data_IF_234608942745
#
_entry.id   IF_234608942745
#
_cell.length_a   1.000
_cell.length_b   1.000
_cell.length_c   1.000
_cell.angle_alpha   90.00
_cell.angle_beta   90.00
_cell.angle_gamma   90.00
#
_symmetry.space_group_name_H-M   'P 1'
#
loop_
_entity.id
_entity.type
_entity.pdbx_description
1 polymer ?
#
# COMPACT_ATOMS: atom_id res chain seq x y z
N UNK A 1 1.44 11.34 22.80
CA UNK A 1 1.19 10.25 23.43
C UNK A 1 0.02 9.24 22.64
N UNK A 2 -0.87 9.95 22.39
CA UNK A 2 -2.09 8.77 21.85
C UNK A 2 -1.65 8.70 20.41
N UNK A 3 -0.33 9.27 19.55
CA UNK A 3 -0.45 8.75 18.18
C UNK A 3 0.58 7.50 18.36
N UNK A 4 1.61 7.81 19.32
CA UNK A 4 2.46 6.98 20.06
C UNK A 4 1.28 5.37 20.29
N UNK A 5 0.16 5.19 21.07
CA UNK A 5 -0.38 4.34 21.75
C UNK A 5 -1.36 3.66 20.12
N UNK A 6 -1.62 4.83 19.29
CA UNK A 6 -2.40 3.99 18.17
C UNK A 6 -1.66 3.43 17.51
N UNK A 7 0.11 3.63 17.16
CA UNK A 7 1.09 2.81 16.90
C UNK A 7 0.82 1.67 16.80
N UNK A 8 1.07 1.51 18.33
CA UNK A 8 1.46 0.36 19.31
C UNK A 8 0.09 -0.88 19.39
N UNK A 9 -1.11 -0.05 19.41
CA UNK A 9 -2.56 -0.97 18.78
C UNK A 9 -2.30 -1.26 17.23
N UNK A 10 -1.90 -0.67 16.47
CA UNK A 10 -2.16 -1.22 15.08
C UNK A 10 -0.81 -2.36 14.78
N UNK A 11 0.67 -2.19 15.34
CA UNK A 11 1.16 -2.98 15.78
C UNK A 11 1.13 -4.22 15.71
N UNK A 12 0.56 -4.47 17.13
CA UNK A 12 -0.34 -5.33 17.89
C UNK A 12 -1.03 -6.22 16.81
N UNK A 13 -2.30 -5.25 16.41
CA UNK A 13 -3.29 -5.92 15.49
C UNK A 13 -2.87 -6.31 14.20
N UNK A 14 -1.79 -5.95 13.78
CA UNK A 14 -0.87 -6.65 12.44
C UNK A 14 -0.33 -7.74 12.76
N UNK A 15 0.44 -8.08 14.09
CA UNK A 15 1.02 -8.81 14.41
C UNK A 15 0.10 -10.52 15.29
N UNK A 16 -0.90 -9.94 15.50
CA UNK A 16 -2.15 -10.70 15.86
C UNK A 16 -2.51 -11.39 14.50
N UNK A 17 -3.19 -10.51 13.36
CA UNK A 17 -3.41 -10.67 12.78
C UNK A 17 -2.97 -11.46 11.14
N UNK A 18 -1.51 -11.51 11.12
CA UNK A 18 -0.43 -11.60 10.19
C UNK A 18 -0.38 -13.29 10.85
N UNK A 19 -0.21 -13.19 12.17
CA UNK A 19 0.14 -14.96 12.65
C UNK A 19 -1.30 -15.44 11.97
N UNK A 20 -2.91 -15.36 11.99
CA UNK A 20 -3.51 -16.07 11.07
C UNK A 20 -3.51 -16.09 9.63
N UNK A 21 -3.24 -15.08 8.97
CA UNK A 21 -3.11 -14.61 8.05
C UNK A 21 -2.22 -16.08 7.26
N UNK A 22 -0.73 -16.28 7.90
CA UNK A 22 0.46 -17.10 7.53
C UNK A 22 -0.39 -18.40 7.30
N UNK A 23 -1.31 -18.92 8.78
CA UNK A 23 -1.70 -20.23 8.62
C UNK A 23 -2.65 -20.31 7.45
N UNK A 24 -3.48 -19.15 7.04
CA UNK A 24 -4.53 -19.21 6.15
C UNK A 24 -3.81 -19.81 4.76
N UNK A 25 -3.10 -19.03 4.79
CA UNK A 25 -2.22 -19.10 3.20
C UNK A 25 -1.25 -20.51 2.88
N UNK A 26 -0.63 -20.72 4.47
CA UNK A 26 0.05 -22.39 4.20
C UNK A 26 -1.04 -23.05 3.60
N UNK A 27 -2.33 -23.07 4.46
CA UNK A 27 -3.61 -24.17 4.46
C UNK A 27 -3.75 -24.21 2.67
N UNK A 28 -4.41 -23.00 2.48
CA UNK A 28 -4.74 -22.44 0.87
C UNK A 28 -2.97 -22.80 -0.13
N UNK A 29 -2.16 -23.79 0.35
CA UNK A 29 -1.16 -23.59 -0.02
C UNK A 29 -0.69 -22.52 -1.46
N UNK A 30 -0.87 -20.43 -0.54
CA UNK A 30 -0.70 -20.13 -1.46
C UNK A 30 0.85 -19.81 -0.75
N UNK A 31 1.63 -20.11 -1.26
CA UNK A 31 3.21 -19.95 -1.37
C UNK A 31 4.10 -20.02 -2.08
N UNK A 32 5.31 -19.18 -1.70
CA UNK A 32 6.25 -18.94 -2.86
C UNK A 32 8.14 -19.80 -2.06
N UNK A 33 8.73 -19.64 -3.04
CA UNK A 33 9.91 -20.12 -2.71
C UNK A 33 11.03 -18.77 -2.16
N UNK A 34 11.68 -18.78 -1.07
CA UNK A 34 12.28 -17.30 -0.92
C UNK A 34 13.84 -17.34 -1.58
N UNK A 35 14.61 -16.78 -1.05
CA UNK A 35 16.19 -16.68 -1.59
C UNK A 35 16.79 -17.60 -1.06
N UNK A 36 16.52 -18.86 -0.02
CA UNK A 36 17.23 -19.79 0.46
C UNK A 36 16.43 -20.75 0.15
N UNK A 37 15.03 -20.98 -0.63
CA UNK A 37 14.96 -21.77 -1.47
C UNK A 37 13.72 -22.48 -0.27
N UNK A 38 13.85 -21.76 0.82
CA UNK A 38 12.61 -22.25 2.05
C UNK A 38 11.27 -22.08 1.59
N UNK A 39 10.55 -22.89 1.48
CA UNK A 39 8.57 -22.22 1.41
C UNK A 39 8.02 -21.29 2.64
N UNK A 40 7.90 -20.10 2.01
CA UNK A 40 7.01 -18.94 2.66
C UNK A 40 5.55 -18.68 1.94
N UNK A 41 4.54 -17.83 2.91
CA UNK A 41 3.67 -17.34 2.45
C UNK A 41 3.90 -16.72 1.66
N UNK A 42 3.11 -16.44 0.31
CA UNK A 42 2.79 -15.32 -0.59
C UNK A 42 2.29 -14.25 0.02
N UNK A 43 1.73 -13.05 -0.34
CA UNK A 43 0.96 -12.22 -0.51
C UNK A 43 0.50 -12.06 1.00
N UNK A 44 1.68 -11.94 1.71
CA UNK A 44 1.37 -11.38 3.49
C UNK A 44 0.68 -10.12 3.52
N UNK A 45 0.89 -8.95 2.49
CA UNK A 45 0.22 -7.97 2.30
C UNK A 45 -1.20 -7.18 2.31
N UNK A 46 -1.81 -8.86 2.22
CA UNK A 46 -3.29 -8.92 2.49
C UNK A 46 -3.67 -8.18 3.61
N UNK A 47 -2.73 -8.59 4.84
CA UNK A 47 -2.83 -8.06 6.03
C UNK A 47 -3.33 -6.30 6.23
N UNK A 48 -2.92 -5.56 5.42
CA UNK A 48 -3.05 -3.90 5.60
C UNK A 48 -4.45 -3.77 5.16
N UNK A 49 -5.28 -4.55 3.56
CA UNK A 49 -6.63 -4.16 3.88
C UNK A 49 -7.04 -4.62 5.00
N UNK A 50 -6.95 -5.43 5.60
CA UNK A 50 -7.21 -5.83 6.68
C UNK A 50 -7.92 -4.90 7.76
N UNK A 51 -6.49 -5.25 8.23
CA UNK A 51 -6.62 -4.18 9.22
C UNK A 51 -6.46 -2.66 9.34
N UNK A 52 -6.11 -2.12 8.18
CA UNK A 52 -6.41 -0.47 8.19
C UNK A 52 -8.13 -0.01 8.56
N UNK A 53 -8.98 -0.56 8.11
CA UNK A 53 -10.93 -0.20 8.59
C UNK A 53 -10.65 -0.15 10.06
N UNK A 54 -10.08 -1.54 10.88
CA UNK A 54 -10.41 -1.59 12.40
C UNK A 54 -9.44 -0.64 12.83
N UNK A 55 -8.39 -0.09 12.30
CA UNK A 55 -7.49 1.29 13.18
C UNK A 55 -8.35 2.36 12.89
N UNK A 56 -8.97 2.24 12.01
CA UNK A 56 -10.37 3.87 11.39
C UNK A 56 -11.68 3.90 12.66
N UNK A 57 -11.92 2.60 13.29
CA UNK A 57 -13.12 1.93 14.10
C UNK A 57 -12.48 2.69 15.38
N UNK A 58 -11.07 2.19 15.75
CA UNK A 58 -10.84 2.11 17.36
C UNK A 58 -10.59 3.99 17.35
N UNK A 59 -9.83 4.29 16.32
CA UNK A 59 -9.50 6.09 15.90
C UNK A 59 -11.17 6.82 16.61
N UNK A 60 -12.10 6.38 15.76
CA UNK A 60 -13.55 6.59 16.48
C UNK A 60 -13.95 6.09 17.41
N UNK A 61 -13.80 5.39 17.97
CA UNK A 61 -13.86 4.82 19.41
C UNK A 61 -12.98 5.75 20.33
N UNK A 62 -11.81 6.04 20.23
CA UNK A 62 -11.02 6.99 20.78
C UNK A 62 -11.07 8.24 21.24
N UNK A 63 -12.57 8.74 20.19
CA UNK A 63 -13.13 10.21 19.62
C UNK A 63 -14.09 10.29 20.38
N UNK A 64 -14.71 9.53 20.91
CA UNK A 64 -16.30 9.32 21.66
C UNK A 64 -15.60 9.31 22.87
N UNK A 65 -14.39 8.81 23.69
CA UNK A 65 -13.59 9.29 24.84
C UNK A 65 -12.97 10.52 24.90
N UNK A 66 -13.57 11.43 24.19
CA UNK A 66 -13.08 12.98 23.88
C UNK A 66 -11.15 13.35 24.01
N UNK A 67 -10.60 11.89 23.06
CA UNK A 67 -8.98 12.10 22.93
C UNK A 67 -8.89 12.96 21.56
N UNK A 68 -8.03 13.73 21.98
CA UNK A 68 -8.15 15.39 21.20
C UNK A 68 -6.65 14.68 19.65
N UNK A 69 -7.39 13.94 19.46
CA UNK A 69 -6.59 13.39 17.52
C UNK A 69 -7.83 13.67 16.71
N UNK A 70 -7.08 14.83 15.54
CA UNK A 70 -7.99 14.79 14.70
C UNK A 70 -7.51 14.12 13.41
N UNK A 71 -7.76 13.16 12.56
CA UNK A 71 -8.00 12.50 11.48
C UNK A 71 -8.85 13.02 10.71
N UNK A 72 -7.96 14.16 9.36
CA UNK A 72 -9.36 13.97 8.59
C UNK A 72 -9.82 12.61 7.86
N UNK A 73 -11.59 12.51 7.85
CA UNK A 73 -12.04 11.32 7.69
C UNK A 73 -11.82 11.14 5.65
N UNK A 74 -12.21 12.15 4.90
CA UNK A 74 -11.65 12.17 3.65
C UNK A 74 -10.31 11.71 3.34
N UNK A 75 -8.99 12.06 4.02
CA UNK A 75 -8.07 11.90 3.63
C UNK A 75 -8.10 10.74 3.96
N UNK A 76 -8.97 9.91 5.07
CA UNK A 76 -8.15 8.50 5.55
C UNK A 76 -9.51 7.69 4.37
N UNK A 77 -10.01 8.23 4.46
CA UNK A 77 -11.06 6.95 3.62
C UNK A 77 -10.06 7.19 1.82
N UNK A 78 -9.66 7.89 1.43
CA UNK A 78 -8.66 8.10 0.07
C UNK A 78 -7.62 7.10 0.74
N UNK A 79 -6.68 7.10 1.72
CA UNK A 79 -5.26 6.13 2.38
C UNK A 79 -5.87 4.79 2.29
N UNK A 80 -7.47 4.63 2.66
CA UNK A 80 -7.58 2.81 2.91
C UNK A 80 -8.28 2.50 1.27
N UNK A 81 -8.75 3.38 0.39
CA UNK A 81 -8.75 3.15 -1.10
C UNK A 81 -7.89 2.83 -1.97
N UNK A 82 -6.63 3.68 -1.74
CA UNK A 82 -5.55 3.91 -2.26
C UNK A 82 -4.94 2.05 -1.67
N UNK A 83 -4.85 2.05 -0.14
CA UNK A 83 -4.00 1.09 0.01
C UNK A 83 -4.51 -0.23 -0.50
N UNK A 84 -5.77 -0.40 -0.07
CA UNK A 84 -6.81 -1.72 -0.62
C UNK A 84 -6.76 -1.93 -2.17
N UNK A 85 -6.80 -1.22 -2.74
CA UNK A 85 -6.92 -1.42 -4.66
C UNK A 85 -5.40 -1.68 -4.85
N UNK A 86 -4.02 -0.88 -3.94
CA UNK A 86 -2.94 -1.08 -4.43
C UNK A 86 -2.72 -2.69 -3.96
N UNK A 87 -3.23 -3.09 -2.76
CA UNK A 87 -2.85 -4.50 -2.09
C UNK A 87 -3.92 -5.78 -2.81
N UNK A 88 -5.51 -5.24 -3.59
CA UNK A 88 -5.49 -6.42 -4.35
C UNK A 88 -5.22 -6.02 -6.17
N UNK A 89 -4.68 -5.20 -6.39
CA UNK A 89 -3.45 -5.14 -7.53
C UNK A 89 -2.56 -6.06 -7.38
N UNK A 90 -2.29 -5.99 -6.31
CA UNK A 90 -0.56 -6.44 -6.22
C UNK A 90 -0.98 -8.28 -6.02
N UNK A 91 -1.78 -8.35 -5.37
CA UNK A 91 -2.56 -9.99 -5.39
C UNK A 91 -2.76 -10.34 -6.62
N UNK A 92 -3.64 -9.38 -7.55
CA UNK A 92 -3.93 -10.08 -8.63
C UNK A 92 -2.55 -10.34 -9.81
N UNK A 93 -1.78 -9.12 -9.78
CA UNK A 93 -0.58 -9.40 -10.00
C UNK A 93 0.64 -10.89 -10.00
N UNK A 94 0.05 -11.56 -7.81
CA UNK A 94 0.87 -12.44 -7.65
C UNK A 94 0.33 -13.83 -8.54
N UNK A 95 -1.31 -13.67 -8.55
CA UNK A 95 -2.24 -14.91 -9.13
C UNK A 95 -2.20 -14.88 -10.60
N UNK A 96 -1.85 -13.99 -11.33
CA UNK A 96 -2.12 -13.52 -12.68
C UNK A 96 -0.79 -13.44 -13.80
N UNK A 97 0.56 -13.96 -12.90
CA UNK A 97 1.85 -13.83 -13.58
C UNK A 97 2.34 -14.83 -14.32
N UNK A 98 2.22 -14.09 -15.98
CA UNK A 98 2.70 -14.66 -16.68
C UNK A 98 4.50 -14.93 -17.13
N UNK A 99 5.16 -15.69 -17.10
CA UNK A 99 6.32 -15.77 -17.22
C UNK A 99 6.94 -15.53 -18.71
N UNK A 100 5.90 -14.97 -19.64
CA UNK A 100 6.23 -14.94 -20.53
C UNK A 100 6.75 -13.87 -21.03
N UNK A 101 6.14 -12.21 -20.65
CA UNK A 101 6.52 -11.49 -21.09
C UNK A 101 7.34 -10.70 -20.16
N UNK A 102 7.96 -9.56 -20.19
CA UNK A 102 9.53 -9.07 -19.71
C UNK A 102 9.53 -7.11 -19.76
N UNK A 103 8.64 -6.81 -18.91
CA UNK A 103 9.08 -5.36 -19.28
C UNK A 103 8.12 -4.25 -19.62
N UNK A 104 8.38 -3.21 -19.08
CA UNK A 104 7.62 -1.80 -18.80
C UNK A 104 6.58 -1.57 -20.76
N UNK A 105 7.64 -1.69 -21.48
CA UNK A 105 7.80 -1.18 -22.94
C UNK A 105 6.75 -2.53 -23.58
N UNK A 106 6.83 -3.38 -23.18
CA UNK A 106 6.21 -4.59 -23.91
C UNK A 106 4.66 -4.75 -23.43
N UNK A 107 4.51 -4.59 -22.04
CA UNK A 107 3.20 -4.29 -21.10
C UNK A 107 2.36 -3.12 -21.94
N UNK A 108 2.87 -2.04 -22.30
CA UNK A 108 2.05 -0.86 -22.90
C UNK A 108 2.06 -0.80 -24.42
N UNK A 109 2.84 -1.67 -24.86
CA UNK A 109 2.50 -1.85 -26.49
C UNK A 109 1.83 -2.75 -26.46
N UNK A 110 1.26 -3.77 -25.63
CA UNK A 110 0.08 -4.93 -25.85
C UNK A 110 -1.00 -4.24 -25.15
N UNK A 111 -1.02 -3.68 -24.28
CA UNK A 111 -2.01 -2.85 -23.77
C UNK A 111 -2.67 -1.60 -25.24
N UNK A 112 -1.91 -0.95 -25.69
CA UNK A 112 -2.64 -0.30 -26.76
C UNK A 112 -2.84 -1.24 -28.24
N UNK A 113 -2.35 -2.16 -28.64
CA UNK A 113 -3.02 -3.23 -28.66
C UNK A 113 -4.56 -4.05 -28.58
N UNK A 114 -4.64 -3.51 -27.36
CA UNK A 114 -6.38 -3.98 -26.61
C UNK A 114 -5.80 -5.01 -25.81
N UNK A 115 -4.64 -5.83 -25.98
CA UNK A 115 -4.25 -7.09 -25.19
C UNK A 115 -3.97 -6.84 -23.08
N UNK A 116 -4.37 -6.98 -22.45
CA UNK A 116 -4.52 -6.96 -21.41
C UNK A 116 -3.47 -8.02 -20.55
N UNK A 117 -2.78 -7.52 -20.05
CA UNK A 117 -1.11 -8.66 -19.81
C UNK A 117 -1.34 -7.88 -18.00
N UNK A 118 -0.89 -8.60 -17.37
CA UNK A 118 -0.76 -8.31 -15.60
C UNK A 118 -0.07 -7.34 -15.67
N UNK A 119 0.96 -6.66 -16.76
CA UNK A 119 1.91 -5.20 -16.15
C UNK A 119 1.20 -4.37 -16.08
N UNK A 120 0.13 -4.33 -17.40
CA UNK A 120 -0.36 -3.53 -18.05
C UNK A 120 -1.79 -3.14 -17.22
N UNK A 121 -2.50 -4.33 -16.78
CA UNK A 121 -3.44 -3.98 -15.17
C UNK A 121 -2.67 -3.16 -14.49
N UNK A 122 -1.73 -3.82 -13.47
CA UNK A 122 -1.10 -3.04 -12.61
C UNK A 122 -0.94 -1.69 -13.00
N UNK A 123 0.02 -1.06 -14.27
CA UNK A 123 0.43 0.27 -14.85
C UNK A 123 -1.07 0.83 -15.19
N UNK A 124 -2.05 0.36 -15.22
CA UNK A 124 -3.26 1.32 -15.44
C UNK A 124 -3.93 1.78 -14.35
N UNK A 125 -4.59 0.32 -13.60
CA UNK A 125 -4.98 0.79 -12.36
C UNK A 125 -4.15 1.34 -10.98
N UNK A 126 -2.76 0.95 -11.14
CA UNK A 126 -2.35 1.78 -10.42
C UNK A 126 -1.85 3.13 -10.43
N UNK A 127 -2.26 4.13 -11.76
CA UNK A 127 -2.49 5.22 -11.91
C UNK A 127 -3.76 5.82 -11.44
N UNK A 128 -4.80 4.89 -12.17
CA UNK A 128 -6.11 5.45 -11.55
C UNK A 128 -6.45 5.46 -9.93
N UNK A 129 -5.85 4.45 -9.45
CA UNK A 129 -6.06 3.96 -8.16
C UNK A 129 -5.02 5.44 -7.49
N UNK A 130 -4.02 6.16 -8.04
CA UNK A 130 -3.07 7.10 -7.14
C UNK A 130 -4.19 8.83 -7.55
N UNK A 131 -4.46 8.66 -9.18
CA UNK A 131 -5.26 9.77 -9.63
C UNK A 131 -6.67 9.79 -8.52
N UNK A 132 -7.56 8.78 -8.07
CA UNK A 132 -8.43 9.00 -6.83
C UNK A 132 -8.37 9.10 -5.77
N UNK A 133 -7.12 8.29 -5.46
CA UNK A 133 -6.63 9.21 -4.23
C UNK A 133 -5.90 10.37 -3.91
N UNK A 134 -5.30 11.24 -5.15
CA UNK A 134 -4.84 12.53 -4.92
C UNK A 134 -6.04 13.20 -5.11
N UNK A 135 -7.48 13.03 -5.86
CA UNK A 135 -8.66 13.67 -6.12
C UNK A 135 -9.14 13.66 -4.50
N UNK A 136 -9.01 12.66 -3.58
CA UNK A 136 -9.76 12.35 -2.64
C UNK A 136 -9.05 13.46 -1.75
N UNK A 137 -8.00 13.52 -1.73
CA UNK A 137 -6.88 14.31 -0.76
C UNK A 137 -7.00 15.71 -0.98
N UNK A 138 -7.08 16.15 -2.38
CA UNK A 138 -7.34 17.92 -2.74
C UNK A 138 -8.79 17.60 -2.62
N UNK A 139 -9.71 17.08 -2.52
CA UNK A 139 -11.29 17.33 -2.12
C UNK A 139 -11.20 17.62 -0.34
N UNK A 140 -10.42 17.02 0.03
CA UNK A 140 -10.51 16.97 1.77
C UNK A 140 -9.63 18.45 2.55
N UNK A 141 -8.99 18.91 1.55
CA UNK A 141 -7.92 19.52 1.76
C UNK A 141 -8.26 21.18 1.12
N UNK A 142 -8.82 21.27 0.28
CA UNK A 142 -9.01 22.42 -0.54
C UNK A 142 -7.24 22.72 -1.21
N UNK A 143 -6.37 22.01 -1.08
CA UNK A 143 -5.46 22.40 -1.76
C UNK A 143 -5.43 23.11 -3.14
N UNK A 144 -4.55 23.25 -3.65
CA UNK A 144 -3.77 24.08 -5.18
C UNK A 144 -4.43 22.78 -6.52
N UNK A 145 -5.07 23.03 -7.17
CA UNK A 145 -5.67 21.86 -8.08
C UNK A 145 -4.27 21.45 -9.05
N UNK A 146 -3.18 21.93 -8.87
CA UNK A 146 -2.14 21.73 -9.75
C UNK A 146 -1.34 20.68 -8.92
N UNK A 147 -1.44 20.12 -7.37
CA UNK A 147 -1.06 19.37 -6.99
C UNK A 147 -1.42 18.23 -6.70
N UNK A 148 -2.43 17.96 -7.68
CA UNK A 148 -3.25 16.73 -8.36
C UNK A 148 -1.86 16.19 -8.95
N UNK A 149 -1.36 16.57 -10.03
CA UNK A 149 -0.36 15.88 -10.92
C UNK A 149 0.62 15.14 -9.96
N UNK A 150 1.41 15.79 -9.31
CA UNK A 150 2.23 15.07 -8.74
C UNK A 150 2.14 14.23 -7.67
N UNK A 151 1.12 14.46 -6.63
CA UNK A 151 0.42 13.59 -5.69
C UNK A 151 0.23 12.09 -6.57
N UNK A 152 -0.70 12.45 -7.75
CA UNK A 152 -0.93 10.89 -8.85
C UNK A 152 0.55 10.42 -8.97
N UNK A 153 1.68 10.94 -8.99
CA UNK A 153 2.65 10.71 -9.90
C UNK A 153 2.96 10.01 -8.90
N UNK A 154 3.19 10.80 -7.54
CA UNK A 154 3.63 10.00 -6.25
C UNK A 154 3.35 8.67 -5.79
N UNK A 155 2.27 8.38 -5.64
CA UNK A 155 1.11 7.78 -5.60
C UNK A 155 1.26 6.45 -6.66
N UNK A 156 1.27 7.14 -7.80
CA UNK A 156 1.25 5.50 -8.70
C UNK A 156 2.71 4.81 -8.90
N UNK A 157 3.78 5.69 -8.61
CA UNK A 157 5.74 5.61 -8.81
C UNK A 157 6.09 4.66 -7.51
N UNK A 158 5.47 5.41 -6.31
CA UNK A 158 6.16 4.87 -4.98
C UNK A 158 6.14 3.38 -4.65
N UNK A 159 4.81 2.84 -5.24
CA UNK A 159 4.64 1.18 -5.17
C UNK A 159 6.25 0.33 -6.07
N UNK A 160 6.15 1.34 -6.91
CA UNK A 160 7.23 0.51 -8.14
C UNK A 160 8.54 0.73 -8.15
N UNK A 161 9.04 2.26 -6.92
CA UNK A 161 9.93 1.72 -6.75
C UNK A 161 10.60 1.20 -5.53
N UNK A 162 9.54 1.12 -4.47
CA UNK A 162 10.03 -0.35 -3.50
C UNK A 162 9.83 -1.51 -3.69
N UNK A 163 9.25 -1.67 -4.67
CA UNK A 163 8.99 -3.21 -5.36
C UNK A 163 10.49 -3.42 -6.12
N UNK A 164 11.50 -2.40 -6.65
CA UNK A 164 12.52 -2.29 -7.27
C UNK A 164 13.78 -3.12 -6.52
N UNK A 165 13.66 -2.71 -5.04
CA UNK A 165 13.95 -2.66 -4.13
C UNK A 165 13.97 -4.44 -3.70
N UNK A 166 12.75 -4.40 -3.56
CA UNK A 166 13.01 -6.30 -3.32
C UNK A 166 13.03 -7.44 -4.21
N UNK A 167 14.29 -7.12 -4.25
CA UNK A 167 15.29 -8.47 -4.73
C UNK A 167 15.65 -9.27 -3.73
N UNK A 168 16.28 -9.03 -2.42
CA UNK A 168 16.94 -9.44 -1.71
C UNK A 168 16.13 -9.41 -0.48
N UNK A 169 15.73 -10.23 0.62
CA UNK A 169 15.64 -10.25 1.93
C UNK A 169 15.87 -8.95 2.78
N UNK A 170 15.04 -7.64 3.32
CA UNK A 170 14.92 -6.85 3.92
C UNK A 170 15.35 -5.28 3.14
N UNK A 171 16.17 -5.76 2.06
CA UNK A 171 16.09 -4.47 1.10
C UNK A 171 15.20 -3.43 0.87
N UNK A 172 14.06 -4.20 0.67
CA UNK A 172 12.42 -2.78 0.44
C UNK A 172 12.35 -2.08 1.88
N UNK A 173 11.96 -2.77 3.03
CA UNK A 173 12.17 -2.52 4.24
C UNK A 173 12.87 -1.41 4.47
N UNK A 174 13.88 -1.29 3.97
CA UNK A 174 15.10 -0.32 4.71
C UNK A 174 14.91 0.70 4.23
N UNK A 175 14.09 0.54 2.88
CA UNK A 175 14.33 1.74 1.83
C UNK A 175 13.26 2.66 2.33
N UNK A 176 11.81 1.82 2.70
CA UNK A 176 10.63 2.20 3.27
C UNK A 176 11.54 3.05 4.50
N UNK A 177 11.78 2.37 5.43
CA UNK A 177 12.28 2.57 6.77
C UNK A 177 12.96 4.77 6.77
N UNK A 178 13.87 4.04 6.04
CA UNK A 178 14.97 5.57 5.64
C UNK A 178 13.74 6.65 4.93
N UNK A 179 13.16 6.48 4.16
CA UNK A 179 12.06 7.39 3.37
C UNK A 179 11.08 7.67 4.61
N UNK A 180 10.40 6.87 5.58
CA UNK A 180 9.87 7.22 6.24
C UNK A 180 10.45 7.90 7.46
N UNK A 181 11.73 8.00 7.44
CA UNK A 181 12.78 8.64 8.70
C UNK A 181 12.57 10.36 8.33
N UNK A 182 12.97 10.19 6.54
CA UNK A 182 13.33 11.40 6.30
C UNK A 182 11.87 12.16 5.78
N UNK A 183 10.81 11.65 5.75
CA UNK A 183 9.69 12.44 6.11
C UNK A 183 9.10 13.33 7.68
N UNK A 184 9.34 12.08 8.15
CA UNK A 184 9.46 11.97 9.87
C UNK A 184 9.68 13.70 10.09
N UNK A 185 11.09 13.55 9.84
CA UNK A 185 12.20 14.71 9.87
C UNK A 185 11.58 16.00 9.42
N UNK A 186 11.20 16.15 7.78
CA UNK A 186 10.70 16.78 7.07
C UNK A 186 9.66 17.70 7.72
N UNK A 187 8.69 17.05 8.10
CA UNK A 187 7.35 16.69 8.54
C UNK A 187 7.67 18.06 10.34
N UNK A 188 8.89 17.42 10.79
CA UNK A 188 9.21 18.21 12.26
C UNK A 188 9.61 19.40 11.74
N UNK A 189 10.71 19.56 10.90
CA UNK A 189 11.23 20.77 10.68
C UNK A 189 9.96 21.62 10.19
N UNK A 190 9.16 21.18 9.09
CA UNK A 190 8.08 22.20 8.46
C UNK A 190 7.39 23.05 9.56
N UNK A 191 7.36 22.76 10.78
CA UNK A 191 6.33 23.54 11.72
C UNK A 191 7.20 24.44 12.22
#
# INVERSE_FOLDING_TARGET
>A
MYLIFLFVCGFLLVKVSLSLIINLLIDASIVDKNYRGETVPAALGLVFPLVLPFLFLFYYGLKFFSVPIEINSGEFFAFLFFTTGFGLLGLADDFLKNNHEKGFRQHLTMLWQGKLTSGGLKALFGLLFSLIFAVGVWLSTGQRWWLLFPHTLVGALAPNIVNLFDLRPGRAIKVFLLGLVILLLSSYLSK
#
